data_IF_894299904406
#
_entry.id   IF_894299904406
#
_cell.length_a   1.000
_cell.length_b   1.000
_cell.length_c   1.000
_cell.angle_alpha   90.00
_cell.angle_beta   90.00
_cell.angle_gamma   90.00
#
_symmetry.space_group_name_H-M   'P 1'
#
loop_
_entity.id
_entity.type
_entity.pdbx_description
1 polymer ?
#
# COMPACT_ATOMS: atom_id res chain seq x y z
N UNK A 1 -33.88 7.56 -16.74
CA UNK A 1 -32.50 7.43 -16.54
C UNK A 1 -32.18 8.27 -15.12
N UNK A 2 -31.52 7.94 -13.68
CA UNK A 2 -31.69 8.66 -12.70
C UNK A 2 -30.58 9.67 -12.88
N UNK A 3 -30.78 11.29 -12.97
CA UNK A 3 -29.89 11.88 -12.93
C UNK A 3 -28.34 12.16 -11.64
N UNK A 4 -27.17 12.29 -12.66
CA UNK A 4 -25.70 11.95 -11.79
C UNK A 4 -25.87 13.64 -11.02
N UNK A 5 -26.13 13.75 -10.33
CA UNK A 5 -25.69 15.02 -9.32
C UNK A 5 -25.10 16.26 -9.15
N UNK A 6 -23.62 15.17 -9.33
CA UNK A 6 -22.72 16.15 -9.85
C UNK A 6 -21.54 15.63 -10.57
N UNK A 7 -21.22 14.12 -11.02
CA UNK A 7 -20.84 13.42 -12.03
C UNK A 7 -20.71 11.95 -11.97
N UNK A 8 -20.88 11.32 -13.32
CA UNK A 8 -20.90 10.08 -13.05
C UNK A 8 -19.67 9.44 -12.12
N UNK A 9 -18.47 9.24 -12.42
CA UNK A 9 -17.37 9.25 -11.86
C UNK A 9 -16.77 9.34 -9.97
N UNK A 10 -17.75 10.63 -9.67
CA UNK A 10 -17.62 11.18 -8.42
C UNK A 10 -18.07 10.73 -7.05
N UNK A 11 -19.54 10.48 -7.61
CA UNK A 11 -20.37 10.12 -6.76
C UNK A 11 -20.34 8.80 -6.20
N UNK A 12 -19.36 7.95 -6.59
CA UNK A 12 -18.89 6.49 -6.55
C UNK A 12 -17.40 6.65 -5.35
N UNK A 13 -16.98 7.60 -5.49
CA UNK A 13 -15.98 7.84 -5.37
C UNK A 13 -15.79 8.34 -4.04
N UNK A 14 -16.85 9.19 -3.65
CA UNK A 14 -17.50 9.89 -2.62
C UNK A 14 -17.51 9.20 -1.51
N UNK A 15 -18.77 7.93 -2.25
CA UNK A 15 -19.68 7.07 -1.55
C UNK A 15 -18.73 6.12 -0.63
N UNK A 16 -17.59 5.53 -1.65
CA UNK A 16 -16.72 4.72 -0.74
C UNK A 16 -15.48 5.34 -0.04
N UNK A 17 -15.39 6.90 0.08
CA UNK A 17 -14.63 7.60 0.95
C UNK A 17 -15.07 7.76 2.09
N UNK A 18 -16.65 8.19 1.76
CA UNK A 18 -17.39 8.58 3.16
C UNK A 18 -17.85 7.21 4.29
N UNK A 19 -17.82 6.35 3.38
CA UNK A 19 -17.73 4.87 3.90
C UNK A 19 -16.81 4.28 4.70
N UNK A 20 -15.85 4.44 4.27
CA UNK A 20 -14.51 4.60 4.89
C UNK A 20 -14.56 5.11 6.23
N UNK A 21 -14.64 6.68 6.21
CA UNK A 21 -14.48 7.19 7.07
C UNK A 21 -15.36 7.18 7.93
N UNK A 22 -16.42 6.91 7.53
CA UNK A 22 -17.91 6.18 8.68
C UNK A 22 -16.99 5.11 10.00
N UNK A 23 -16.27 4.27 8.97
CA UNK A 23 -16.04 3.14 9.48
C UNK A 23 -14.96 3.48 10.78
N UNK A 24 -14.01 4.59 10.38
CA UNK A 24 -12.90 5.13 10.58
C UNK A 24 -13.17 5.68 12.22
N UNK A 25 -14.25 6.36 12.02
CA UNK A 25 -14.89 7.05 13.11
C UNK A 25 -15.69 6.34 14.11
N UNK A 26 -16.39 4.84 13.84
CA UNK A 26 -16.65 4.02 14.42
C UNK A 26 -15.58 3.13 15.39
N UNK A 27 -14.43 2.84 14.63
CA UNK A 27 -13.30 2.14 15.12
C UNK A 27 -12.70 3.26 16.47
N UNK A 28 -12.63 4.68 16.05
CA UNK A 28 -12.17 5.59 17.09
C UNK A 28 -13.51 5.99 18.45
N UNK A 29 -14.63 5.33 18.30
CA UNK A 29 -15.42 5.75 19.45
C UNK A 29 -15.10 4.64 20.61
N UNK A 30 -15.09 5.40 21.46
CA UNK A 30 -14.56 4.59 23.14
C UNK A 30 -15.85 3.87 23.32
N UNK A 31 -16.99 3.61 22.79
CA UNK A 31 -17.68 2.46 23.08
C UNK A 31 -18.08 1.36 22.63
N UNK A 32 -17.16 1.20 21.17
CA UNK A 32 -16.89 0.56 20.51
C UNK A 32 -15.33 0.45 19.85
N UNK A 33 -14.39 0.45 20.85
CA UNK A 33 -13.33 -0.10 20.98
C UNK A 33 -12.65 -0.89 20.41
N UNK A 34 -12.40 -1.95 18.85
CA UNK A 34 -11.52 -2.90 19.20
C UNK A 34 -10.52 -2.98 19.24
N UNK A 35 -10.04 -3.86 19.75
CA UNK A 35 -8.44 -4.27 20.51
C UNK A 35 -7.74 -3.56 18.94
N UNK A 36 -6.56 -2.92 19.35
CA UNK A 36 -5.83 -2.14 18.13
C UNK A 36 -4.85 -3.39 16.99
N UNK A 37 -5.31 -4.62 17.49
CA UNK A 37 -4.35 -5.78 16.61
C UNK A 37 -5.66 -6.12 15.42
N UNK A 38 -7.43 -5.57 15.83
CA UNK A 38 -8.29 -6.10 14.97
C UNK A 38 -8.52 -4.68 14.52
N UNK A 39 -7.82 -3.52 13.69
CA UNK A 39 -8.31 -2.40 13.31
C UNK A 39 -7.65 -3.19 11.74
N UNK A 40 -8.74 -2.63 11.20
CA UNK A 40 -8.17 -2.55 9.86
C UNK A 40 -6.99 -1.62 9.31
N UNK A 41 -6.89 -0.66 9.49
CA UNK A 41 -5.46 0.13 9.49
C UNK A 41 -4.27 -0.58 9.91
N UNK A 42 -4.20 -1.45 10.90
CA UNK A 42 -2.94 -1.98 11.16
C UNK A 42 -2.62 -3.29 9.99
N UNK A 43 -3.64 -3.97 9.63
CA UNK A 43 -3.70 -5.05 8.60
C UNK A 43 -2.81 -3.91 6.97
N UNK A 44 -3.40 -2.88 6.81
CA UNK A 44 -3.26 -1.74 5.82
C UNK A 44 -1.27 -1.35 5.95
N UNK A 45 -1.04 -0.79 7.13
CA UNK A 45 0.01 -1.06 7.44
C UNK A 45 1.23 -2.07 7.44
N UNK A 46 0.66 -3.45 8.18
CA UNK A 46 1.26 -4.32 7.28
C UNK A 46 1.68 -4.69 6.16
N UNK A 47 0.22 -4.18 4.97
CA UNK A 47 0.77 -4.42 3.51
C UNK A 47 1.48 -3.69 2.99
N UNK A 48 1.43 -2.15 3.35
CA UNK A 48 2.72 -1.30 2.93
C UNK A 48 4.16 -1.48 3.43
N UNK A 49 4.31 -1.84 4.77
CA UNK A 49 5.08 -2.50 5.05
C UNK A 49 6.03 -3.82 4.45
N UNK A 50 5.00 -4.46 4.17
CA UNK A 50 5.20 -6.06 3.10
C UNK A 50 6.26 -5.22 1.95
N UNK A 51 5.00 -4.91 1.26
CA UNK A 51 5.52 -4.00 0.22
C UNK A 51 6.85 -3.23 -0.38
N UNK A 52 6.93 -2.47 0.60
CA UNK A 52 8.00 -1.50 1.24
C UNK A 52 9.35 -2.70 1.07
N UNK A 53 9.15 -3.49 1.71
CA UNK A 53 10.20 -4.79 1.91
C UNK A 53 10.53 -5.41 0.76
N UNK A 54 9.32 -5.73 0.29
CA UNK A 54 9.64 -6.90 -1.28
C UNK A 54 10.50 -5.97 -2.38
N UNK A 55 9.96 -4.63 -2.47
CA UNK A 55 10.86 -3.47 -3.52
C UNK A 55 11.86 -3.06 -3.06
N UNK A 56 12.70 -2.99 -1.63
CA UNK A 56 13.96 -2.93 -1.16
C UNK A 56 14.59 -4.18 -1.56
N UNK A 57 14.03 -5.40 -1.18
CA UNK A 57 14.86 -7.24 -1.84
C UNK A 57 15.17 -7.22 -3.10
N UNK A 58 14.33 -6.60 -3.62
CA UNK A 58 14.42 -6.45 -5.51
C UNK A 58 15.59 -5.71 -5.64
N UNK A 59 15.24 -4.85 -5.67
CA UNK A 59 16.48 -3.49 -5.67
C UNK A 59 17.96 -4.17 -5.02
N UNK A 60 17.81 -4.92 -4.20
CA UNK A 60 19.21 -5.47 -3.39
C UNK A 60 19.59 -6.51 -4.09
N UNK A 61 19.11 -7.11 -4.66
CA UNK A 61 19.18 -8.22 -5.75
C UNK A 61 19.58 -8.01 -6.90
N UNK A 62 18.91 -7.01 -7.55
CA UNK A 62 19.37 -6.16 -8.87
C UNK A 62 20.48 -5.65 -8.61
N UNK A 63 21.49 -4.63 -7.64
CA UNK A 63 22.60 -3.96 -7.21
C UNK A 63 22.78 -5.09 -7.19
N UNK A 64 23.15 -6.67 -6.43
CA UNK A 64 24.06 -7.58 -6.27
C UNK A 64 24.64 -8.01 -7.83
N UNK A 65 23.32 -8.21 -8.71
CA UNK A 65 23.51 -9.03 -10.27
C UNK A 65 24.43 -7.58 -10.51
N UNK A 66 23.98 -6.73 -10.64
CA UNK A 66 25.25 -5.93 -11.76
C UNK A 66 26.24 -5.74 -11.54
N UNK A 67 26.51 -5.80 -10.22
CA UNK A 67 28.12 -6.01 -9.28
C UNK A 67 28.65 -7.02 -9.81
N UNK A 68 28.00 -8.46 -9.95
CA UNK A 68 28.77 -9.69 -10.28
C UNK A 68 29.11 -9.28 -12.13
N UNK A 69 27.77 -9.02 -12.48
CA UNK A 69 28.33 -8.99 -14.15
C UNK A 69 29.61 -7.94 -14.39
N UNK A 70 29.57 -6.29 -13.83
CA UNK A 70 30.50 -5.52 -13.79
C UNK A 70 32.14 -6.37 -13.45
N UNK A 71 32.60 -7.09 -12.91
CA UNK A 71 33.65 -8.23 -12.25
C UNK A 71 33.91 -8.97 -13.40
N UNK A 72 32.95 -9.81 -13.57
CA UNK A 72 33.54 -10.91 -14.92
C UNK A 72 33.52 -9.63 -16.15
N UNK A 73 33.05 -9.03 -16.49
CA UNK A 73 33.71 -8.16 -17.46
C UNK A 73 35.11 -7.40 -17.16
N UNK A 74 35.29 -7.13 -16.15
CA UNK A 74 36.20 -6.31 -15.64
C UNK A 74 37.55 -7.97 -15.92
N UNK A 75 37.74 -8.95 -15.65
CA UNK A 75 38.49 -9.98 -15.45
C UNK A 75 38.31 -10.45 -17.33
N UNK A 76 37.37 -10.52 -17.97
CA UNK A 76 37.15 -10.45 -19.32
C UNK A 76 38.17 -9.63 -20.29
N UNK A 77 38.68 -8.48 -19.81
CA UNK A 77 39.25 -7.46 -20.34
C UNK A 77 40.44 -7.73 -19.68
N UNK A 78 40.79 -8.24 -19.30
CA UNK A 78 42.42 -8.00 -19.02
C UNK A 78 43.58 -9.42 -19.10
#
# INVERSE_FOLDING_TARGET
MAPVLLSRTLDPILGIFTGIFAYHLYETNPRTELPEEQKLVNLVRWKMEKSRNERAHKAEEEARDNVDWKEVVAEAEK
#
